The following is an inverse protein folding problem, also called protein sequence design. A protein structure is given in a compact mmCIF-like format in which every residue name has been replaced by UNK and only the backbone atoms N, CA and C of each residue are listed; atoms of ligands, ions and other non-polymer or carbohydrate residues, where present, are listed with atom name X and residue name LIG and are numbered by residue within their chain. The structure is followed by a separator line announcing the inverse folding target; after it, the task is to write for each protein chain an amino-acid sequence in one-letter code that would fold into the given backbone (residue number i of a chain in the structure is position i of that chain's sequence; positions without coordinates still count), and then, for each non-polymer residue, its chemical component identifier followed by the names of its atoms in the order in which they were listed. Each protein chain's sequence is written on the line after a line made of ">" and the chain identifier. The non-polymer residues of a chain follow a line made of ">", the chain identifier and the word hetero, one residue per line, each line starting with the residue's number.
data_IF_815499466969
#
_entry.id   IF_815499466969
#
_cell.length_a   1.000
_cell.length_b   1.000
_cell.length_c   1.000
_cell.angle_alpha   90.00
_cell.angle_beta   90.00
_cell.angle_gamma   90.00
#
_symmetry.space_group_name_H-M   'P 1'
#
loop_
_entity.id
_entity.type
_entity.pdbx_description
1 polymer ?
#
# COMPACT_ATOMS: atom_id res chain seq x y z
N UNK A 1 -58.01 29.90 1.27
CA UNK A 1 -57.23 28.98 1.32
C UNK A 1 -56.27 28.78 0.89
N UNK A 2 -55.30 28.96 2.00
CA UNK A 2 -53.68 29.35 0.93
C UNK A 2 -52.93 27.64 0.72
N UNK A 3 -52.88 27.01 -0.22
CA UNK A 3 -52.21 25.84 -0.84
C UNK A 3 -51.20 25.93 0.33
N UNK A 4 -50.70 25.26 1.12
CA UNK A 4 -49.31 24.67 1.28
C UNK A 4 -48.56 23.73 0.46
N UNK A 5 -47.86 23.48 0.00
CA UNK A 5 -46.91 22.56 -0.71
C UNK A 5 -45.55 22.65 -0.69
N UNK A 6 -45.30 21.99 0.78
CA UNK A 6 -44.21 21.61 1.40
C UNK A 6 -43.23 20.32 1.00
N UNK A 7 -42.90 20.42 -0.53
CA UNK A 7 -42.29 19.53 -0.83
C UNK A 7 -40.76 18.68 -0.44
N UNK A 8 -41.00 17.57 0.78
CA UNK A 8 -39.70 17.63 1.17
C UNK A 8 -38.51 16.68 0.37
N UNK A 9 -37.52 17.75 0.12
CA UNK A 9 -36.78 17.63 -0.41
C UNK A 9 -35.71 15.93 0.53
N UNK A 10 -35.96 14.65 -0.08
CA UNK A 10 -35.37 13.59 0.56
C UNK A 10 -34.07 14.13 -0.21
N UNK A 11 -32.89 14.42 0.79
CA UNK A 11 -31.67 14.48 0.72
C UNK A 11 -30.97 13.26 0.30
N UNK A 12 -30.46 13.08 -0.94
CA UNK A 12 -29.91 11.54 -1.47
C UNK A 12 -27.75 11.90 -0.52
N UNK A 13 -28.02 11.03 0.48
CA UNK A 13 -26.97 11.29 1.56
C UNK A 13 -26.87 9.80 2.34
N UNK A 14 -27.29 8.66 1.93
CA UNK A 14 -27.17 7.05 2.60
C UNK A 14 -26.01 6.40 2.16
N UNK A 15 -26.07 5.81 0.60
CA UNK A 15 -25.53 4.94 -0.14
C UNK A 15 -23.95 5.10 0.09
N UNK A 16 -23.16 6.84 -0.22
CA UNK A 16 -21.78 6.28 0.07
C UNK A 16 -21.02 6.39 0.94
N UNK A 17 -21.84 6.57 2.04
CA UNK A 17 -20.97 6.61 4.05
C UNK A 17 -21.29 5.21 4.10
N UNK A 18 -21.65 4.20 4.02
CA UNK A 18 -21.69 2.91 4.08
C UNK A 18 -20.33 1.92 3.45
N UNK A 19 -20.19 2.65 2.12
CA UNK A 19 -19.13 1.55 1.69
C UNK A 19 -18.04 2.20 1.89
N UNK A 20 -17.89 3.68 2.34
CA UNK A 20 -16.54 4.12 2.99
C UNK A 20 -16.22 3.17 4.63
N UNK A 21 -17.32 3.40 5.31
CA UNK A 21 -17.08 2.82 6.55
C UNK A 21 -16.88 0.88 6.39
N UNK A 22 -17.15 0.26 5.33
CA UNK A 22 -17.31 -0.67 5.82
C UNK A 22 -15.75 -1.31 5.07
N UNK A 23 -15.26 -0.15 3.97
CA UNK A 23 -14.15 -0.58 3.68
C UNK A 23 -12.75 -0.33 5.01
N UNK A 24 -13.25 0.34 5.67
CA UNK A 24 -12.22 0.75 6.63
C UNK A 24 -12.17 -0.79 7.72
N UNK A 25 -13.47 -1.32 7.92
CA UNK A 25 -13.71 -2.44 8.46
C UNK A 25 -13.31 -3.52 7.93
N UNK A 26 -12.43 -3.38 6.44
CA UNK A 26 -12.26 -4.73 5.43
C UNK A 26 -10.77 -5.05 6.10
N UNK A 27 -10.42 -5.92 5.83
CA UNK A 27 -9.21 -6.67 6.30
C UNK A 27 -8.24 -5.95 5.48
N UNK A 28 -7.56 -6.17 5.14
CA UNK A 28 -6.13 -5.62 4.17
C UNK A 28 -5.66 -7.15 3.39
N UNK A 29 -5.63 -6.76 2.05
CA UNK A 29 -5.11 -7.55 1.16
C UNK A 29 -4.21 -7.35 0.43
N UNK A 30 -3.28 -8.08 -0.46
CA UNK A 30 -2.11 -8.21 -0.72
C UNK A 30 -1.93 -8.46 -2.22
N UNK A 31 -1.26 -8.15 -2.95
CA UNK A 31 -1.65 -8.61 -4.63
C UNK A 31 -0.12 -8.56 -5.17
N UNK A 32 0.22 -9.53 -5.76
CA UNK A 32 2.13 -9.15 -7.10
C UNK A 32 1.47 -8.95 -8.11
N UNK A 33 0.25 -8.91 -8.45
CA UNK A 33 -0.16 -8.27 -10.24
C UNK A 33 0.84 -7.11 -10.67
N UNK A 34 0.82 -6.64 -9.91
CA UNK A 34 2.29 -5.17 -10.13
C UNK A 34 3.67 -5.38 -9.63
N UNK A 35 4.11 -6.52 -9.32
CA UNK A 35 5.11 -6.91 -9.24
C UNK A 35 6.62 -7.12 -10.15
N UNK A 36 7.22 -6.14 -10.07
CA UNK A 36 7.94 -6.05 -11.48
C UNK A 36 9.38 -6.69 -11.05
N UNK A 37 9.57 -6.26 -9.22
CA UNK A 37 10.96 -7.09 -9.01
C UNK A 37 12.22 -6.43 -9.31
N UNK A 38 12.45 -6.72 -10.84
CA UNK A 38 13.62 -5.62 -11.84
C UNK A 38 13.53 -6.78 -13.07
N UNK A 39 12.94 -5.70 -14.30
CA UNK A 39 12.67 -6.38 -15.47
C UNK A 39 13.12 -5.11 -16.32
N UNK A 40 13.44 -3.82 -15.65
CA UNK A 40 14.01 -2.78 -16.31
C UNK A 40 14.42 -1.37 -15.47
N UNK A 41 15.61 -1.13 -16.37
CA UNK A 41 16.13 0.25 -15.64
C UNK A 41 15.67 0.99 -14.49
N UNK A 42 16.03 0.06 -13.23
CA UNK A 42 16.67 0.38 -12.20
C UNK A 42 15.62 0.65 -10.90
N UNK A 43 14.48 -0.28 -11.31
CA UNK A 43 13.21 -0.61 -10.52
C UNK A 43 13.35 -1.45 -9.51
N UNK A 44 13.51 -1.56 -8.41
CA UNK A 44 13.69 -2.42 -6.76
C UNK A 44 14.71 -3.41 -7.05
N UNK A 45 14.79 -4.16 -6.42
CA UNK A 45 15.32 -5.39 -6.39
C UNK A 45 14.00 -6.50 -6.13
N UNK A 46 15.26 -7.71 -6.85
CA UNK A 46 14.28 -9.03 -7.00
C UNK A 46 14.04 -10.12 -6.12
N UNK A 47 13.28 -10.92 -6.05
CA UNK A 47 13.37 -12.32 -5.13
C UNK A 47 14.41 -13.33 -5.05
N UNK A 48 15.07 -13.20 -6.17
CA UNK A 48 16.47 -14.13 -6.61
C UNK A 48 17.48 -13.28 -5.80
N UNK A 49 17.58 -11.93 -6.47
CA UNK A 49 19.03 -11.00 -5.35
C UNK A 49 18.25 -11.12 -3.61
N UNK A 50 17.22 -11.50 -3.02
CA UNK A 50 16.66 -11.44 -1.85
C UNK A 50 17.20 -12.69 -0.93
N UNK A 51 17.09 -13.52 -1.84
CA UNK A 51 17.46 -15.41 -1.35
C UNK A 51 18.95 -15.52 -1.53
N UNK A 52 19.15 -14.72 -2.63
CA UNK A 52 21.05 -15.01 -2.59
C UNK A 52 21.37 -14.29 -1.43
N UNK A 53 20.93 -13.00 -0.58
CA UNK A 53 21.99 -12.27 -0.11
C UNK A 53 21.29 -12.90 1.43
N UNK A 54 20.12 -13.29 1.54
CA UNK A 54 19.31 -13.85 2.84
C UNK A 54 18.25 -14.04 2.68
N UNK A 55 17.98 -15.79 2.29
CA UNK A 55 16.88 -16.13 2.42
C UNK A 55 15.70 -16.23 3.31
N UNK A 56 15.93 -15.90 4.89
CA UNK A 56 14.89 -15.31 6.00
C UNK A 56 14.21 -14.08 5.49
N UNK A 57 14.72 -13.39 4.72
CA UNK A 57 13.85 -11.99 4.50
C UNK A 57 12.39 -12.34 3.65
N UNK A 58 12.79 -13.15 2.63
CA UNK A 58 11.75 -13.75 2.31
C UNK A 58 10.54 -14.25 3.22
N UNK A 59 10.92 -14.87 3.80
CA UNK A 59 10.11 -15.85 4.79
C UNK A 59 9.44 -14.68 5.88
N UNK A 60 10.67 -13.68 6.08
CA UNK A 60 9.84 -12.63 7.18
C UNK A 60 9.18 -11.81 7.00
N UNK A 61 8.75 -11.44 5.55
CA UNK A 61 8.17 -10.90 4.54
C UNK A 61 7.16 -11.95 4.61
N UNK A 62 6.74 -13.07 4.13
CA UNK A 62 5.65 -14.01 4.31
C UNK A 62 4.81 -14.15 5.30
N UNK A 63 5.42 -14.29 6.49
CA UNK A 63 4.84 -14.15 7.96
C UNK A 63 4.68 -12.61 8.04
N UNK A 64 5.41 -11.68 7.78
CA UNK A 64 4.53 -9.94 7.95
C UNK A 64 2.98 -10.11 7.09
N UNK A 65 3.03 -10.40 5.77
CA UNK A 65 1.78 -10.71 5.07
C UNK A 65 0.82 -11.49 5.80
N UNK A 66 1.15 -12.21 5.95
CA UNK A 66 -0.02 -13.62 6.89
C UNK A 66 -0.36 -12.89 8.14
N UNK A 67 0.19 -12.28 9.14
CA UNK A 67 0.16 -11.60 10.11
C UNK A 67 -1.11 -10.12 9.67
N UNK A 68 -0.50 -9.61 8.55
CA UNK A 68 -1.21 -8.47 8.48
C UNK A 68 -2.55 -8.38 7.76
N UNK A 69 -2.37 -9.84 6.83
CA UNK A 69 -4.03 -10.36 6.40
C UNK A 69 -5.09 -10.60 7.80
N UNK A 70 -4.80 -10.19 9.21
CA UNK A 70 -5.63 -10.44 10.05
C UNK A 70 -6.17 -9.10 10.31
N UNK A 71 -5.66 -7.78 9.79
CA UNK A 71 -5.51 -6.55 10.33
C UNK A 71 -6.64 -5.61 9.12
N UNK A 72 -7.22 -4.72 9.48
CA UNK A 72 -7.67 -3.43 8.27
C UNK A 72 -6.48 -2.70 8.24
N UNK A 73 -6.69 -1.82 7.24
CA UNK A 73 -5.82 -1.09 6.61
C UNK A 73 -5.68 0.45 7.74
N UNK A 74 -6.05 0.52 8.85
CA UNK A 74 -6.14 1.18 9.66
C UNK A 74 -5.16 0.64 10.58
N UNK A 75 -5.53 -0.49 11.41
CA UNK A 75 -4.36 -1.26 12.41
C UNK A 75 -3.40 -1.27 12.10
N UNK A 76 -3.30 -1.60 10.71
CA UNK A 76 -2.07 -1.83 9.71
C UNK A 76 -1.20 -0.50 9.68
N UNK A 77 -1.63 0.56 9.56
CA UNK A 77 -1.01 2.09 9.83
C UNK A 77 -0.51 2.47 10.83
N UNK A 78 -1.81 1.97 12.42
CA UNK A 78 -1.50 2.55 13.60
C UNK A 78 -0.54 1.76 13.99
N UNK A 79 0.13 0.62 13.87
CA UNK A 79 1.00 0.27 13.95
C UNK A 79 2.39 -0.05 13.63
N UNK A 80 2.27 1.02 12.41
CA UNK A 80 3.31 1.31 11.29
C UNK A 80 3.90 0.59 10.52
N UNK A 81 3.58 -1.01 10.53
CA UNK A 81 3.72 -1.74 9.30
C UNK A 81 3.51 -1.63 8.12
N UNK A 82 2.07 -1.21 7.76
CA UNK A 82 1.85 -0.49 6.78
C UNK A 82 2.32 0.92 6.85
N UNK A 83 3.11 1.78 5.64
CA UNK A 83 3.43 3.10 5.84
C UNK A 83 2.74 3.87 3.90
N UNK A 84 1.37 4.34 3.80
CA UNK A 84 1.34 5.39 3.01
C UNK A 84 1.61 6.82 2.84
N UNK A 85 2.37 7.18 1.57
CA UNK A 85 2.62 8.46 1.39
C UNK A 85 1.72 9.17 0.77
N UNK A 86 2.89 9.55 -0.13
CA UNK A 86 1.54 10.44 -1.58
C UNK A 86 2.18 9.82 -2.75
N UNK A 87 2.84 10.41 -3.84
CA UNK A 87 3.53 10.23 -5.27
C UNK A 87 4.69 9.40 -4.72
N UNK A 88 5.47 8.78 -6.25
CA UNK A 88 6.70 8.37 -5.70
C UNK A 88 8.03 9.20 -4.96
N UNK A 89 8.54 8.94 -4.33
CA UNK A 89 9.63 9.64 -3.68
C UNK A 89 10.55 10.27 -4.50
N UNK A 90 10.72 11.68 -5.00
CA UNK A 90 11.28 12.52 -5.75
C UNK A 90 13.34 11.93 -5.28
N UNK A 91 13.17 11.54 -4.11
CA UNK A 91 14.48 11.33 -3.65
C UNK A 91 14.95 9.54 -3.45
N UNK A 92 14.47 9.15 -4.51
CA UNK A 92 14.39 7.52 -4.04
C UNK A 92 15.32 7.34 -5.25
N UNK A 93 15.98 6.11 -4.80
CA UNK A 93 17.22 5.24 -5.59
C UNK A 93 16.56 4.25 -6.61
N UNK A 94 15.50 4.35 -6.34
CA UNK A 94 14.39 3.58 -7.75
C UNK A 94 13.99 4.37 -8.59
N UNK A 95 13.77 4.11 -9.59
CA UNK A 95 12.79 4.66 -10.69
C UNK A 95 11.72 4.22 -10.57
N UNK A 96 10.79 5.30 -10.63
CA UNK A 96 9.05 4.94 -11.04
C UNK A 96 8.73 3.98 -12.21
N UNK A 97 7.87 3.06 -12.00
CA UNK A 97 8.05 2.64 -13.63
C UNK A 97 6.88 3.26 -14.04
N UNK A 98 6.94 3.49 -15.42
CA UNK A 98 6.45 4.49 -16.42
C UNK A 98 4.61 4.05 -16.13
N UNK A 99 4.22 2.63 -16.07
CA UNK A 99 2.74 2.60 -16.22
C UNK A 99 2.18 3.17 -14.96
N UNK A 100 3.22 3.25 -13.37
CA UNK A 100 2.95 3.47 -12.48
C UNK A 100 2.65 5.23 -12.01
N UNK A 101 3.40 6.06 -12.87
CA UNK A 101 3.39 7.19 -12.53
C UNK A 101 2.57 8.37 -12.09
N UNK A 102 1.35 7.47 -12.28
CA UNK A 102 -0.01 8.23 -12.06
C UNK A 102 -0.62 8.07 -11.04
N UNK A 103 0.02 6.75 -9.99
CA UNK A 103 -0.10 6.32 -8.38
C UNK A 103 -0.05 7.50 -7.74
N UNK A 104 -0.87 8.01 -6.86
CA UNK A 104 -0.24 8.79 -5.44
C UNK A 104 -0.32 8.41 -4.40
N UNK A 105 -0.40 6.83 -4.10
CA UNK A 105 -0.63 6.59 -2.99
C UNK A 105 0.24 5.05 -2.74
N UNK A 106 1.44 5.77 -2.93
CA UNK A 106 2.61 5.02 -2.55
C UNK A 106 2.91 4.71 -1.27
N UNK A 107 3.23 3.38 -0.97
CA UNK A 107 3.86 3.07 0.53
C UNK A 107 5.03 1.91 0.73
N UNK A 108 5.07 1.75 1.61
CA UNK A 108 5.70 0.49 1.74
C UNK A 108 5.17 -0.52 3.45
N UNK A 109 5.24 -1.54 2.63
CA UNK A 109 5.48 -2.69 4.31
C UNK A 109 6.53 -2.72 4.87
N UNK A 110 6.82 -2.81 6.23
CA UNK A 110 8.30 -2.69 7.35
C UNK A 110 7.68 -3.70 8.34
N UNK A 111 8.84 -3.62 9.12
CA UNK A 111 8.91 -3.89 10.74
C UNK A 111 8.64 -5.52 10.56
N UNK A 112 9.07 -6.05 9.05
CA UNK A 112 9.60 -7.69 9.11
C UNK A 112 11.14 -8.53 9.21
N UNK A 113 11.90 -7.53 8.58
CA UNK A 113 13.61 -8.08 8.86
C UNK A 113 14.81 -6.53 8.31
N UNK A 114 14.70 -6.65 9.68
CA UNK A 114 15.59 -5.27 9.34
C UNK A 114 15.64 -3.70 8.82
N UNK A 115 16.60 -2.73 7.88
CA UNK A 115 16.06 -2.19 7.23
C UNK A 115 15.06 -2.24 6.19
N UNK A 116 14.49 -3.16 5.50
CA UNK A 116 13.77 -4.21 4.38
C UNK A 116 12.24 -3.64 4.08
N UNK A 117 12.43 -3.38 3.37
CA UNK A 117 10.63 -3.06 2.78
C UNK A 117 10.36 -3.14 1.71
N UNK A 118 9.07 -3.33 1.77
CA UNK A 118 8.29 -3.73 0.61
C UNK A 118 7.53 -2.90 -0.35
N UNK A 119 8.02 -2.19 -1.19
CA UNK A 119 7.34 -0.64 -1.57
C UNK A 119 6.33 -1.31 -2.90
N UNK A 120 5.00 -0.58 -2.45
CA UNK A 120 4.29 -0.84 -3.49
C UNK A 120 2.86 0.44 -3.16
N UNK A 121 1.86 0.51 -3.54
CA UNK A 121 0.72 1.13 -3.61
C UNK A 121 -0.39 0.74 -3.16
N UNK A 122 -1.43 1.42 -2.20
CA UNK A 122 -2.58 1.56 -1.96
C UNK A 122 -3.36 1.59 -2.20
N UNK A 123 -4.51 0.39 -3.00
CA UNK A 123 -5.85 1.24 -4.31
C UNK A 123 -6.93 1.87 -3.75
N UNK A 124 -6.92 2.15 -2.56
CA UNK A 124 -7.97 2.95 -1.52
C UNK A 124 -9.10 2.15 -1.60
N UNK A 125 -9.39 0.59 -1.74
CA UNK A 125 -10.36 -0.11 -1.62
C UNK A 125 -9.60 -1.77 -0.75
N UNK A 126 -8.57 -1.63 -0.39
CA UNK A 126 -8.21 -2.47 0.87
C UNK A 126 -7.03 -3.52 0.49
N UNK A 127 -6.62 -2.78 -0.93
CA UNK A 127 -5.44 -3.87 -1.55
C UNK A 127 -3.94 -3.15 -1.57
N UNK A 128 -3.22 -4.04 -0.76
CA UNK A 128 -1.47 -3.52 -0.51
C UNK A 128 -1.25 -3.86 -2.18
N UNK A 129 -0.65 -2.99 -3.40
CA UNK A 129 -0.06 -3.64 -4.53
C UNK A 129 1.15 -3.73 -4.40
N UNK A 130 1.90 -4.74 -3.93
CA UNK A 130 3.94 -5.03 -4.13
C UNK A 130 4.33 -4.82 -4.91
N UNK A 131 5.09 -3.75 -5.51
CA UNK A 131 5.39 -3.52 -6.96
C UNK A 131 7.23 -4.08 -6.83
N UNK A 132 7.98 -3.80 -5.91
CA UNK A 132 9.05 -4.32 -6.01
C UNK A 132 9.78 -4.76 -4.45
N UNK A 133 10.95 -5.15 -4.25
CA UNK A 133 11.54 -5.50 -2.31
C UNK A 133 12.69 -4.58 -2.59
N UNK A 134 12.43 -3.66 -1.38
CA UNK A 134 13.91 -3.05 -0.87
C UNK A 134 14.15 -3.53 0.11
N UNK A 135 15.67 -4.31 0.46
CA UNK A 135 16.68 -4.18 1.69
C UNK A 135 17.30 -3.58 2.42
N UNK A 136 17.55 -1.82 1.56
CA UNK A 136 18.11 -1.30 2.00
C UNK A 136 17.15 -0.01 2.65
N UNK A 137 16.16 0.48 2.31
CA UNK A 137 15.49 1.84 2.77
C UNK A 137 15.79 2.15 1.87
N UNK A 138 15.84 1.96 0.52
CA UNK A 138 16.45 3.25 -0.34
C UNK A 138 14.80 3.52 -1.36
N UNK A 139 13.56 3.37 -1.04
CA UNK A 139 12.75 3.54 -1.43
C UNK A 139 12.59 4.77 -1.05
N UNK A 140 12.11 5.11 0.37
CA UNK A 140 11.64 6.34 0.93
C UNK A 140 13.19 7.32 2.04
N UNK A 141 14.09 7.16 1.55
CA UNK A 141 15.14 7.24 2.55
C UNK A 141 14.68 8.33 3.14
N UNK A 142 14.88 8.72 4.37
CA UNK A 142 14.52 8.97 5.73
C UNK A 142 16.18 9.83 5.82
N UNK A 143 15.91 11.05 6.41
CA UNK A 143 17.34 11.35 7.12
C UNK A 143 17.22 10.77 8.36
N UNK A 144 18.96 10.64 8.45
CA UNK A 144 19.00 9.85 9.94
C UNK A 144 18.95 10.65 11.50
#
# INVERSE_FOLDING_TARGET
>A
MKRDRSKSKRDRRDETRDKKDNLALSKITFSFLNFIGKDTKEVGQTWDEWKENDPTMIVDLLNKLQYLGTLNTNQAKEEKSLTVYGPFPPDSKFKCPENLKHISTWGVIRKFSGLARAPGFYDGQGVFNIVFLDKNHEFWPSER
#
